data_IF_516771571871
#
_entry.id   IF_516771571871
#
_cell.length_a   1.000
_cell.length_b   1.000
_cell.length_c   1.000
_cell.angle_alpha   90.00
_cell.angle_beta   90.00
_cell.angle_gamma   90.00
#
_symmetry.space_group_name_H-M   'P 1'
#
loop_
_entity.id
_entity.type
_entity.pdbx_description
1 polymer ?
#
# COMPACT_ATOMS: atom_id res chain seq x y z
N UNK A 1 -10.32 -3.14 8.07
CA UNK A 1 -9.44 -2.36 7.71
C UNK A 1 -8.87 -1.52 8.67
N UNK A 2 -7.61 -1.15 8.70
CA UNK A 2 -6.91 -0.33 9.31
C UNK A 2 -6.31 0.65 9.03
N UNK A 3 -6.59 2.25 9.51
CA UNK A 3 -6.46 3.53 8.76
C UNK A 3 -5.24 4.11 10.22
N UNK A 4 -3.83 4.35 9.24
CA UNK A 4 -3.06 4.74 10.11
C UNK A 4 -2.67 6.26 9.91
N UNK A 5 -2.97 7.31 10.98
CA UNK A 5 -2.89 8.86 10.42
C UNK A 5 -1.70 9.41 11.40
N UNK A 6 -1.24 10.13 10.87
CA UNK A 6 -0.24 11.07 11.54
C UNK A 6 -0.45 11.31 12.86
N UNK A 7 -0.06 11.49 13.92
CA UNK A 7 0.10 11.69 14.96
C UNK A 7 0.15 13.46 15.12
N UNK A 8 1.33 14.03 14.33
CA UNK A 8 1.32 15.12 14.47
C UNK A 8 0.49 15.68 13.08
N UNK A 9 -0.24 15.29 13.02
CA UNK A 9 -1.16 15.99 11.84
C UNK A 9 -2.22 14.88 11.61
N UNK A 10 -2.93 14.88 13.03
CA UNK A 10 -4.09 13.97 12.75
C UNK A 10 -5.41 13.40 11.53
N UNK A 11 -5.42 14.36 10.94
CA UNK A 11 -6.54 13.98 10.09
C UNK A 11 -5.83 13.90 8.65
N UNK A 12 -4.61 13.33 9.14
CA UNK A 12 -3.82 12.83 7.81
C UNK A 12 -3.39 11.78 7.44
N UNK A 13 -3.80 10.67 6.72
CA UNK A 13 -3.50 8.99 6.24
C UNK A 13 -2.74 9.37 5.70
N UNK A 14 -1.26 8.40 6.54
CA UNK A 14 -0.17 7.76 6.40
C UNK A 14 -0.30 6.35 5.61
N UNK A 15 -0.75 5.39 5.95
CA UNK A 15 -1.00 4.06 5.91
C UNK A 15 -2.52 3.41 6.38
N UNK A 16 -2.52 2.39 5.26
CA UNK A 16 -3.36 1.77 5.22
C UNK A 16 -3.37 -0.14 5.51
N UNK A 17 -3.87 -0.60 6.17
CA UNK A 17 -3.63 -2.18 6.35
C UNK A 17 -5.02 -3.34 6.14
N UNK A 18 -5.01 -3.74 5.03
CA UNK A 18 -6.44 -4.55 4.42
C UNK A 18 -5.84 -5.88 4.87
N UNK A 19 -6.51 -6.72 5.29
CA UNK A 19 -7.02 -7.89 5.84
C UNK A 19 -7.72 -8.57 4.44
N UNK A 20 -6.98 -10.19 4.35
CA UNK A 20 -7.95 -11.20 3.96
C UNK A 20 -9.32 -10.79 4.44
N UNK A 21 -9.39 -10.85 5.78
CA UNK A 21 -10.84 -10.73 6.33
C UNK A 21 -11.60 -9.79 5.88
N UNK A 22 -10.85 -8.66 5.51
CA UNK A 22 -11.83 -7.65 4.75
C UNK A 22 -12.61 -7.54 3.89
N UNK A 23 -12.40 -8.87 3.02
CA UNK A 23 -12.99 -8.69 1.73
C UNK A 23 -14.39 -8.80 1.58
N UNK A 24 -15.56 -8.27 1.48
CA UNK A 24 -16.94 -8.49 1.10
C UNK A 24 -17.38 -8.34 -0.44
N UNK A 25 -18.39 -8.93 -0.68
CA UNK A 25 -18.73 -9.63 -2.18
C UNK A 25 -18.69 -8.25 -3.12
N UNK A 26 -18.12 -8.37 -4.45
CA UNK A 26 -18.05 -7.31 -5.45
C UNK A 26 -16.70 -6.76 -5.27
N UNK A 27 -16.89 -5.73 -5.35
CA UNK A 27 -16.06 -4.86 -6.28
C UNK A 27 -15.44 -3.67 -4.63
N UNK A 28 -14.72 -3.13 -3.87
CA UNK A 28 -14.34 -2.78 -3.38
C UNK A 28 -13.06 -1.85 -3.01
N UNK A 29 -12.99 -0.30 -3.35
CA UNK A 29 -12.49 0.38 -3.17
C UNK A 29 -11.75 0.75 -2.12
N UNK A 30 -10.15 0.31 -2.02
CA UNK A 30 -9.14 0.39 -0.45
C UNK A 30 -8.66 1.95 -0.38
N UNK A 31 -8.74 2.06 -1.14
CA UNK A 31 -7.91 3.25 -1.21
C UNK A 31 -8.80 4.51 -2.08
N UNK A 32 -9.03 5.52 -1.32
CA UNK A 32 -9.27 6.87 -1.66
C UNK A 32 -9.30 7.20 -3.38
N UNK A 33 -10.16 7.78 -4.06
CA UNK A 33 -9.91 8.15 -5.75
C UNK A 33 -8.74 9.09 -5.63
N UNK A 34 -8.66 10.02 -4.79
CA UNK A 34 -7.52 11.04 -4.86
C UNK A 34 -5.82 10.80 -4.71
N UNK A 35 -5.77 9.35 -4.19
CA UNK A 35 -4.42 8.83 -4.27
C UNK A 35 -3.98 8.44 -5.49
N UNK A 36 -2.64 8.00 -6.03
CA UNK A 36 -2.44 8.28 -6.98
C UNK A 36 -2.06 6.07 -7.07
N UNK A 37 -1.98 5.65 -5.63
CA UNK A 37 -1.69 4.21 -5.98
C UNK A 37 -3.39 3.91 -5.70
N UNK A 38 -3.68 3.15 -6.69
CA UNK A 38 -5.26 2.75 -6.42
C UNK A 38 -5.13 0.83 -6.31
N UNK A 39 -6.29 0.45 -5.42
CA UNK A 39 -5.86 -0.86 -5.20
C UNK A 39 -7.76 -0.88 -5.33
N UNK A 40 -8.39 -1.84 -5.18
CA UNK A 40 -9.74 -2.26 -5.15
C UNK A 40 -9.69 -3.60 -5.08
N UNK A 41 -10.43 -4.45 -3.78
CA UNK A 41 -10.31 -5.52 -3.67
C UNK A 41 -11.89 -6.14 -4.30
N UNK A 42 -11.71 -7.68 -4.61
CA UNK A 42 -12.85 -8.03 -5.98
C UNK A 42 -13.26 -9.92 -5.55
N UNK A 43 -13.98 -9.89 -4.32
CA UNK A 43 -14.72 -10.99 -4.38
C UNK A 43 -16.08 -11.21 -5.30
N UNK A 44 -15.40 -12.05 -5.91
CA UNK A 44 -16.47 -12.13 -6.84
C UNK A 44 -16.74 -13.59 -7.43
N UNK A 45 -17.83 -14.36 -8.03
CA UNK A 45 -18.47 -16.12 -8.29
C UNK A 45 -17.96 -16.36 -9.37
N UNK A 46 -17.73 -17.78 -9.45
CA UNK A 46 -17.88 -18.06 -10.80
C UNK A 46 -18.48 -18.06 -11.92
N UNK A 47 -17.84 -17.42 -13.04
CA UNK A 47 -18.42 -16.77 -14.50
C UNK A 47 -18.49 -15.50 -14.83
N UNK A 48 -18.54 -14.98 -13.61
CA UNK A 48 -18.35 -13.27 -13.54
C UNK A 48 -17.35 -12.61 -14.27
N UNK A 49 -17.89 -11.91 -15.28
CA UNK A 49 -16.87 -11.31 -16.09
C UNK A 49 -17.21 -9.63 -16.38
N UNK A 50 -16.26 -9.06 -17.40
CA UNK A 50 -16.04 -7.86 -18.02
C UNK A 50 -16.43 -7.57 -18.86
N UNK A 51 -16.50 -5.94 -19.77
CA UNK A 51 -16.28 -5.76 -20.94
C UNK A 51 -14.79 -5.79 -21.45
N UNK A 52 -14.84 -5.74 -22.53
CA UNK A 52 -13.19 -5.43 -22.61
C UNK A 52 -12.95 -4.39 -23.11
N UNK A 53 -11.98 -3.51 -22.73
CA UNK A 53 -12.12 -2.20 -22.46
C UNK A 53 -10.45 -1.99 -22.70
N UNK A 54 -9.91 -0.48 -23.18
CA UNK A 54 -8.73 -0.44 -22.76
C UNK A 54 -8.55 1.35 -21.95
N UNK A 55 -7.54 1.34 -22.01
CA UNK A 55 -6.84 2.62 -20.91
C UNK A 55 -6.86 3.87 -22.02
N UNK A 56 -7.28 5.11 -21.54
CA UNK A 56 -6.86 6.22 -22.48
C UNK A 56 -5.46 6.78 -21.77
N UNK A 57 -4.90 7.52 -22.68
CA UNK A 57 -3.86 8.27 -22.42
C UNK A 57 -4.45 9.55 -21.19
N UNK A 58 -3.62 9.87 -20.27
CA UNK A 58 -4.43 11.22 -19.28
C UNK A 58 -3.07 12.12 -19.18
N UNK A 59 -3.34 13.33 -19.14
CA UNK A 59 -2.07 14.48 -18.82
C UNK A 59 -2.33 14.44 -17.40
N UNK A 60 -1.33 14.26 -16.90
CA UNK A 60 -1.13 14.48 -15.01
C UNK A 60 -0.01 15.75 -15.28
N UNK A 61 -0.46 16.35 -13.97
CA UNK A 61 0.26 17.81 -13.95
C UNK A 61 0.88 18.45 -12.61
N UNK A 62 0.93 16.85 -11.79
CA UNK A 62 1.35 16.92 -10.33
C UNK A 62 2.91 16.48 -9.84
N UNK A 63 3.71 16.84 -9.36
CA UNK A 63 4.76 15.96 -8.75
C UNK A 63 3.94 15.33 -7.74
N UNK A 64 4.47 14.24 -7.38
CA UNK A 64 3.72 13.28 -6.42
C UNK A 64 5.05 12.71 -5.53
N UNK A 65 4.98 12.22 -4.79
CA UNK A 65 5.96 11.20 -3.75
C UNK A 65 5.27 9.56 -4.46
N UNK A 66 6.43 8.76 -4.23
CA UNK A 66 5.91 7.61 -4.58
C UNK A 66 5.15 6.96 -3.30
N UNK A 67 3.90 6.05 -3.53
CA UNK A 67 3.35 5.43 -3.04
C UNK A 67 3.72 3.95 -3.57
N UNK A 68 3.29 2.96 -2.19
CA UNK A 68 4.07 1.63 -2.19
C UNK A 68 2.96 0.69 -1.65
N UNK A 69 2.82 -0.16 -2.07
CA UNK A 69 2.01 -1.13 -1.14
C UNK A 69 2.85 -2.80 -1.32
N UNK A 70 2.89 -3.64 -0.27
CA UNK A 70 3.06 -4.52 0.00
C UNK A 70 2.21 -5.61 0.14
N UNK A 71 2.16 -6.52 -0.34
CA UNK A 71 0.80 -7.90 -0.35
C UNK A 71 1.62 -9.24 -0.10
N UNK A 72 1.55 -9.90 0.83
CA UNK A 72 2.20 -10.61 1.67
C UNK A 72 1.00 -12.23 0.89
N UNK A 73 1.76 -12.98 0.13
CA UNK A 73 1.29 -14.28 -0.58
C UNK A 73 1.35 -15.41 0.22
N UNK A 74 2.58 -15.20 0.76
CA UNK A 74 2.98 -16.81 2.04
C UNK A 74 3.58 -16.09 3.11
N UNK A 75 3.75 -16.70 3.95
CA UNK A 75 4.47 -16.35 5.23
C UNK A 75 3.83 -15.25 5.90
N UNK A 76 4.59 -14.28 6.50
CA UNK A 76 4.59 -13.11 7.53
C UNK A 76 5.62 -11.97 7.46
N UNK A 77 5.44 -10.91 7.15
CA UNK A 77 5.86 -9.58 7.33
C UNK A 77 5.69 -8.90 8.29
N UNK A 78 6.80 -8.40 9.33
CA UNK A 78 6.38 -7.39 10.04
C UNK A 78 6.83 -5.87 9.82
N UNK A 79 5.66 -5.12 9.28
CA UNK A 79 5.42 -3.71 8.75
C UNK A 79 6.11 -2.17 10.23
N UNK A 80 6.93 -1.92 9.61
CA UNK A 80 7.25 -0.55 10.74
C UNK A 80 6.85 0.99 9.52
N UNK A 81 5.92 1.54 10.59
CA UNK A 81 5.35 2.57 9.63
C UNK A 81 6.13 3.89 10.31
N UNK A 82 6.50 4.84 10.06
CA UNK A 82 7.20 5.86 10.27
C UNK A 82 5.88 7.38 10.32
N UNK A 83 5.94 8.17 10.94
CA UNK A 83 5.51 9.41 10.95
C UNK A 83 5.85 10.41 9.83
N UNK A 84 5.51 11.71 9.99
CA UNK A 84 6.54 12.72 8.72
C UNK A 84 7.46 13.38 9.81
N UNK A 85 7.83 13.05 10.57
CA UNK A 85 8.93 13.48 12.15
C UNK A 85 9.89 12.20 12.12
N UNK A 86 9.77 11.46 11.31
CA UNK A 86 10.57 10.51 10.98
C UNK A 86 10.62 9.42 12.03
N UNK A 87 9.65 9.75 13.25
CA UNK A 87 9.85 8.14 14.18
C UNK A 87 8.50 7.39 14.07
N UNK A 88 8.90 6.23 14.74
CA UNK A 88 7.93 5.27 14.29
C UNK A 88 6.13 5.06 15.01
N UNK A 89 5.90 5.41 14.43
CA UNK A 89 4.36 5.28 14.25
C UNK A 89 3.30 4.38 14.67
N UNK A 90 3.54 3.42 14.36
CA UNK A 90 2.92 2.05 14.48
C UNK A 90 3.74 0.64 13.71
N UNK A 91 3.70 -0.31 14.41
CA UNK A 91 3.77 -1.83 13.82
C UNK A 91 3.01 -2.48 13.55
N UNK A 92 2.97 -3.32 12.50
CA UNK A 92 1.47 -4.26 11.93
C UNK A 92 2.21 -5.69 11.52
N UNK A 93 1.76 -6.86 11.50
CA UNK A 93 2.19 -7.99 10.84
C UNK A 93 1.47 -8.54 9.96
N UNK A 94 1.60 -8.35 8.65
CA UNK A 94 1.07 -9.24 7.53
C UNK A 94 1.17 -10.78 7.69
N UNK A 95 -0.36 -11.39 7.19
CA UNK A 95 -0.03 -12.63 6.93
C UNK A 95 -0.88 -12.61 5.77
N UNK A 96 -0.59 -14.07 5.17
CA UNK A 96 -1.42 -14.65 4.06
C UNK A 96 -2.11 -13.75 3.40
N UNK A 97 -2.47 -13.33 2.57
CA UNK A 97 -3.39 -12.21 1.88
C UNK A 97 -3.75 -10.81 2.37
N UNK A 98 -2.93 -10.46 3.10
CA UNK A 98 -2.68 -9.26 3.75
C UNK A 98 -2.47 -8.43 3.05
N UNK A 99 -2.62 -7.03 2.81
CA UNK A 99 -1.93 -6.02 2.88
C UNK A 99 -1.50 -4.98 3.26
N UNK A 100 -0.50 -3.87 2.85
CA UNK A 100 -0.41 -2.45 3.45
C UNK A 100 -0.26 -1.48 2.16
N UNK A 101 -0.54 -0.33 2.55
CA UNK A 101 -0.17 0.74 1.31
C UNK A 101 0.65 2.18 2.57
N UNK A 102 0.92 2.97 1.78
CA UNK A 102 1.78 3.59 2.19
C UNK A 102 1.54 5.07 1.51
N UNK A 103 1.07 6.01 1.66
CA UNK A 103 0.92 6.78 0.93
C UNK A 103 1.84 8.09 1.25
N UNK A 104 2.30 8.40 2.00
CA UNK A 104 3.10 9.17 3.04
C UNK A 104 4.21 8.72 3.98
N UNK A 105 4.82 9.30 4.24
CA UNK A 105 5.77 8.94 5.28
C UNK A 105 6.73 7.59 5.20
N UNK A 106 7.31 7.40 6.67
CA UNK A 106 8.66 6.55 6.14
C UNK A 106 7.92 4.79 6.34
N UNK A 107 8.64 3.62 5.36
CA UNK A 107 8.35 2.71 6.04
C UNK A 107 9.64 1.64 5.95
N UNK A 108 9.31 0.17 6.71
CA UNK A 108 10.36 -0.51 6.57
C UNK A 108 9.77 -2.39 6.76
N UNK A 109 10.20 -3.00 6.16
CA UNK A 109 9.46 -4.84 6.46
C UNK A 109 11.02 -5.63 6.76
N UNK A 110 10.35 -6.30 7.47
CA UNK A 110 11.15 -7.41 8.35
C UNK A 110 10.48 -8.48 7.80
N UNK A 111 11.00 -9.93 7.43
CA UNK A 111 10.54 -11.58 6.85
C UNK A 111 10.60 -11.65 7.92
N UNK A 112 9.42 -12.64 8.40
CA UNK A 112 9.67 -13.28 9.97
C UNK A 112 9.30 -14.86 9.79
N UNK A 113 9.04 -15.28 8.40
CA UNK A 113 9.32 -16.67 8.40
C UNK A 113 10.52 -16.77 6.64
N UNK A 114 10.78 -17.82 7.09
CA UNK A 114 11.70 -18.71 5.70
C UNK A 114 10.09 -18.89 4.87
N UNK A 115 11.05 -18.48 3.08
CA UNK A 115 10.36 -18.48 2.11
C UNK A 115 9.06 -17.75 1.87
N UNK A 116 8.78 -16.54 2.63
CA UNK A 116 7.95 -15.74 2.38
C UNK A 116 8.11 -14.91 1.46
N UNK A 117 6.63 -14.92 0.64
CA UNK A 117 6.40 -14.02 -0.94
C UNK A 117 5.59 -13.18 -0.55
N UNK A 118 5.79 -11.99 -1.04
CA UNK A 118 5.44 -10.87 -1.39
C UNK A 118 5.08 -10.52 -2.95
N UNK A 119 4.49 -9.74 -2.73
CA UNK A 119 4.26 -8.69 -4.21
C UNK A 119 4.38 -7.50 -3.67
N UNK A 120 5.46 -6.52 -3.98
CA UNK A 120 5.71 -4.79 -3.96
C UNK A 120 4.66 -4.26 -5.70
N UNK A 121 3.82 -3.49 -5.10
CA UNK A 121 3.49 -2.48 -5.95
C UNK A 121 3.61 -0.95 -5.60
N UNK A 122 4.44 -0.25 -6.44
CA UNK A 122 4.76 1.23 -6.83
C UNK A 122 4.31 1.86 -7.83
N UNK A 123 4.03 3.53 -7.25
CA UNK A 123 4.08 4.05 -8.19
C UNK A 123 5.14 4.36 -9.11
N UNK A 124 5.56 4.19 -10.65
CA UNK A 124 6.52 4.89 -11.21
C UNK A 124 6.29 6.08 -11.79
N UNK A 125 6.98 6.61 -13.33
CA UNK A 125 8.35 6.06 -12.77
C UNK A 125 9.73 5.42 -12.14
N UNK A 126 10.34 4.75 -12.18
CA UNK A 126 11.41 4.13 -11.67
C UNK A 126 12.55 4.99 -11.96
N UNK A 127 13.65 5.41 -12.04
CA UNK A 127 14.96 6.90 -12.24
C UNK A 127 16.18 5.97 -11.33
N UNK A 128 15.72 5.59 -10.39
CA UNK A 128 16.75 5.33 -10.04
C UNK A 128 16.58 5.21 -7.55
N UNK A 129 17.33 4.60 -6.91
CA UNK A 129 16.99 4.65 -5.77
C UNK A 129 17.35 6.06 -5.16
N UNK A 130 18.04 6.96 -5.31
CA UNK A 130 18.61 8.34 -5.21
C UNK A 130 17.51 9.36 -5.81
N UNK A 131 16.76 9.32 -6.69
CA UNK A 131 15.65 10.08 -7.05
C UNK A 131 14.13 9.63 -6.73
N UNK A 132 14.18 8.82 -5.66
CA UNK A 132 13.02 7.47 -5.17
C UNK A 132 12.75 7.79 -3.70
N UNK A 133 14.17 7.81 -2.97
CA UNK A 133 14.10 7.82 -1.30
C UNK A 133 14.59 8.13 -0.92
N UNK A 134 15.22 8.46 0.43
CA UNK A 134 15.91 8.73 1.40
C UNK A 134 15.81 7.88 2.74
N UNK A 135 16.70 7.58 3.02
CA UNK A 135 16.84 6.65 4.41
C UNK A 135 16.89 7.48 5.68
N UNK A 136 15.88 7.34 6.42
CA UNK A 136 15.67 7.62 7.79
C UNK A 136 16.63 7.32 8.55
N UNK A 137 17.57 8.37 9.58
CA UNK A 137 18.31 7.80 10.57
C UNK A 137 17.68 7.49 11.69
N UNK A 138 17.83 6.31 11.92
CA UNK A 138 17.95 5.59 12.82
C UNK A 138 19.08 6.26 14.26
#
# INVERSE_FOLDING_TARGET
MEKINSKIYPNKLLHVIYRKSDFTNGRNDIVDQSQFLQCASLKMDEGKTFKPHKHIWKKRNTDVIAQESWVCIKGSVKCFFYDLDDKILETYILKEGDCSFTFEGGHNYEILEDGTLVYEFKTGPYEGQEFDKVFLNE
#
